data_IF_192510541464
#
_entry.id   IF_192510541464
#
_cell.length_a   1.000
_cell.length_b   1.000
_cell.length_c   1.000
_cell.angle_alpha   90.00
_cell.angle_beta   90.00
_cell.angle_gamma   90.00
#
_symmetry.space_group_name_H-M   'P 1'
#
loop_
_entity.id
_entity.type
_entity.pdbx_description
1 polymer ?
#
# COMPACT_ATOMS: atom_id res chain seq x y z
N UNK A 1 5.10 15.19 2.33
CA UNK A 1 5.01 14.94 1.22
C UNK A 1 3.77 16.02 0.19
N UNK A 2 2.55 16.37 1.24
CA UNK A 2 1.77 16.89 0.68
C UNK A 2 2.30 18.20 0.40
N UNK A 3 2.56 18.92 1.71
CA UNK A 3 3.42 20.47 1.74
C UNK A 3 4.33 20.55 -0.08
N UNK A 4 4.87 19.91 -0.25
CA UNK A 4 5.54 19.47 -1.96
C UNK A 4 4.30 19.65 -2.49
N UNK A 5 3.67 18.56 -2.88
CA UNK A 5 2.70 18.65 -3.74
C UNK A 5 1.57 19.76 -3.56
N UNK A 6 1.21 20.60 -2.44
CA UNK A 6 0.63 21.47 -2.59
C UNK A 6 1.27 23.04 -3.42
N UNK A 7 2.61 23.38 -2.64
CA UNK A 7 3.34 23.79 -3.40
C UNK A 7 3.54 24.23 -4.86
N UNK A 8 3.81 22.27 -5.47
CA UNK A 8 3.92 22.32 -7.35
C UNK A 8 2.74 22.79 -7.77
N UNK A 9 1.70 22.15 -7.39
CA UNK A 9 0.25 22.78 -8.42
C UNK A 9 0.32 24.05 -7.65
N UNK A 10 0.41 24.86 -6.87
CA UNK A 10 0.39 26.08 -6.88
C UNK A 10 1.12 27.32 -7.61
N UNK A 11 2.42 26.45 -8.16
CA UNK A 11 3.42 27.02 -9.28
C UNK A 11 3.11 27.09 -10.36
N UNK A 12 1.89 26.12 -10.58
CA UNK A 12 2.00 25.71 -12.33
C UNK A 12 2.98 24.60 -12.49
N UNK A 13 4.30 23.35 -11.44
CA UNK A 13 4.95 22.83 -12.19
C UNK A 13 4.46 21.69 -12.19
N UNK A 14 3.39 21.21 -11.26
CA UNK A 14 2.26 19.93 -11.13
C UNK A 14 0.89 20.30 -11.92
N UNK A 15 0.71 19.29 -12.97
CA UNK A 15 -0.31 19.57 -13.60
C UNK A 15 -1.93 18.58 -13.58
N UNK A 16 -2.82 18.80 -13.85
CA UNK A 16 -3.80 17.68 -14.00
C UNK A 16 -2.97 16.25 -14.74
N UNK A 17 -3.28 14.99 -14.39
CA UNK A 17 -2.74 14.13 -15.31
C UNK A 17 -1.76 13.75 -14.96
N UNK A 18 -0.67 14.38 -14.23
CA UNK A 18 0.97 13.95 -13.91
C UNK A 18 0.96 12.80 -13.39
N UNK A 19 2.57 12.41 -13.64
CA UNK A 19 2.71 11.31 -12.65
C UNK A 19 3.42 11.48 -11.79
N UNK A 20 2.97 10.67 -10.42
CA UNK A 20 3.43 11.02 -9.18
C UNK A 20 3.71 10.00 -8.53
N UNK A 21 5.28 9.69 -8.04
CA UNK A 21 5.56 8.22 -7.59
C UNK A 21 5.83 8.46 -5.89
N UNK A 22 5.04 7.47 -5.57
CA UNK A 22 5.18 7.73 -3.65
C UNK A 22 5.82 5.92 -3.66
N UNK A 23 7.11 6.29 -2.99
CA UNK A 23 7.80 4.97 -2.94
C UNK A 23 7.51 5.00 -1.11
N UNK A 24 6.91 4.27 -0.66
CA UNK A 24 6.89 3.65 1.10
C UNK A 24 6.78 4.64 1.27
N UNK A 25 5.74 5.91 0.97
CA UNK A 25 5.15 6.74 1.52
C UNK A 25 4.84 7.11 3.17
N UNK A 26 4.28 5.73 3.91
CA UNK A 26 3.55 5.54 4.79
C UNK A 26 4.76 5.59 6.32
N UNK A 27 6.40 4.78 5.45
CA UNK A 27 7.02 4.35 6.15
C UNK A 27 7.60 5.05 7.57
N UNK A 28 7.68 6.23 7.55
CA UNK A 28 7.40 7.11 8.85
C UNK A 28 6.43 7.46 9.29
N UNK A 29 4.94 7.09 9.28
CA UNK A 29 3.91 7.21 10.17
C UNK A 29 3.48 6.92 11.19
N UNK A 30 2.46 7.21 11.72
CA UNK A 30 1.93 6.27 13.05
C UNK A 30 0.66 5.58 12.15
N UNK A 31 0.02 4.24 12.51
CA UNK A 31 -0.65 3.85 11.92
C UNK A 31 -1.80 4.19 11.47
N UNK A 32 -2.68 5.24 12.27
CA UNK A 32 -3.59 6.21 12.60
C UNK A 32 -3.31 7.14 11.01
N UNK A 33 -2.02 7.84 11.12
CA UNK A 33 -2.01 8.99 9.95
C UNK A 33 -1.70 8.02 8.79
N UNK A 34 -1.34 6.60 8.35
CA UNK A 34 -1.18 6.16 7.47
C UNK A 34 -2.71 5.84 6.48
N UNK A 35 -3.67 5.65 7.56
CA UNK A 35 -5.00 5.59 6.96
C UNK A 35 -5.83 6.71 6.26
N UNK A 36 -5.18 8.08 7.17
CA UNK A 36 -5.25 9.90 6.85
C UNK A 36 -4.61 9.87 5.18
N UNK A 37 -3.70 9.24 5.20
CA UNK A 37 -2.58 9.42 3.93
C UNK A 37 -2.91 8.58 2.86
N UNK A 38 -3.96 8.02 3.10
CA UNK A 38 -4.23 6.91 1.84
C UNK A 38 -5.59 7.36 1.57
N UNK A 39 -5.89 7.96 2.39
CA UNK A 39 -7.20 8.52 2.18
C UNK A 39 -7.15 10.02 1.33
N UNK A 40 -6.10 10.46 1.58
CA UNK A 40 -5.47 12.02 1.42
C UNK A 40 -5.05 11.25 -0.71
N UNK A 41 -3.94 10.50 -1.00
CA UNK A 41 -3.71 10.18 -1.92
C UNK A 41 -5.19 9.88 -2.97
N UNK A 42 -5.96 9.01 -2.46
CA UNK A 42 -7.49 8.63 -2.84
C UNK A 42 -7.87 10.12 -3.78
N UNK A 43 -8.07 10.63 -2.57
CA UNK A 43 -8.54 12.39 -2.95
C UNK A 43 -8.06 12.94 -3.82
N UNK A 44 -6.68 13.53 -4.11
CA UNK A 44 -5.49 13.83 -4.83
C UNK A 44 -6.00 12.91 -6.21
N UNK A 45 -5.77 11.88 -6.71
CA UNK A 45 -6.08 11.23 -7.64
C UNK A 45 -7.83 11.11 -8.60
N UNK A 46 -8.91 11.60 -7.42
CA UNK A 46 -10.07 11.49 -7.74
C UNK A 46 -10.28 13.07 -8.23
N UNK A 47 -9.54 14.39 -7.64
CA UNK A 47 -9.43 15.33 -8.08
C UNK A 47 -9.16 16.01 -9.00
N UNK A 48 -7.68 15.32 -9.02
CA UNK A 48 -6.49 15.90 -10.51
C UNK A 48 -6.67 15.48 -11.23
N UNK A 49 -6.90 13.75 -11.14
CA UNK A 49 -6.55 12.51 -12.03
C UNK A 49 -4.88 12.24 -12.34
N UNK A 50 -4.53 12.61 -11.36
CA UNK A 50 -3.27 12.27 -11.13
C UNK A 50 -3.00 10.33 -11.44
N UNK A 51 -1.85 10.36 -12.38
CA UNK A 51 -1.61 8.98 -12.59
C UNK A 51 -0.18 8.65 -11.66
N UNK A 52 -0.60 8.05 -9.80
CA UNK A 52 -0.35 7.62 -8.86
C UNK A 52 0.27 6.68 -8.88
N UNK A 53 1.73 5.94 -8.69
CA UNK A 53 2.38 4.98 -8.42
C UNK A 53 2.41 4.86 -6.88
N UNK A 54 2.47 3.98 -6.44
CA UNK A 54 2.49 3.64 -5.16
C UNK A 54 2.99 2.27 -4.69
N UNK A 55 4.15 2.27 -4.15
CA UNK A 55 4.97 1.32 -3.63
C UNK A 55 4.36 1.06 -1.78
N UNK A 56 4.49 -0.14 -1.45
CA UNK A 56 4.14 -0.10 0.31
C UNK A 56 4.08 -1.90 0.67
N UNK A 57 4.91 -1.69 1.69
CA UNK A 57 4.91 -3.32 2.64
C UNK A 57 4.02 -3.05 3.51
N UNK A 58 3.07 -2.31 4.15
CA UNK A 58 2.31 -2.31 4.92
C UNK A 58 0.72 -2.67 4.53
N UNK A 59 0.48 -4.09 5.51
CA UNK A 59 -1.04 -4.77 4.80
C UNK A 59 -1.95 -3.24 5.03
N UNK A 60 -2.10 -2.28 6.45
CA UNK A 60 -2.92 -1.43 6.32
C UNK A 60 -2.89 -0.28 5.69
N UNK A 61 -1.71 -0.06 5.05
CA UNK A 61 -1.72 1.14 4.41
C UNK A 61 -2.81 0.27 2.97
N UNK A 62 -2.14 -0.59 2.21
CA UNK A 62 -2.99 -1.03 1.27
C UNK A 62 -4.78 -1.39 1.37
N UNK A 63 -4.86 -2.26 2.16
CA UNK A 63 -6.10 -2.14 2.51
C UNK A 63 -6.43 -0.59 2.58
N UNK A 64 -6.03 0.12 3.06
CA UNK A 64 -6.46 1.53 3.26
C UNK A 64 -6.82 2.34 1.78
N UNK A 65 -6.05 2.19 1.00
CA UNK A 65 -5.71 2.50 -0.06
C UNK A 65 -7.18 2.03 -1.05
N UNK A 66 -7.12 0.78 -0.83
CA UNK A 66 -8.16 -0.15 -1.52
C UNK A 66 -9.62 0.00 -0.61
N UNK A 67 -10.03 0.61 0.68
CA UNK A 67 -11.46 0.53 0.99
C UNK A 67 -11.41 2.38 0.59
N UNK A 68 -10.51 3.22 0.42
CA UNK A 68 -11.01 4.69 0.39
C UNK A 68 -11.06 4.34 -1.21
N UNK A 69 -10.92 3.61 -1.83
CA UNK A 69 -10.66 3.82 -3.59
C UNK A 69 -12.07 3.47 -3.38
N UNK A 70 -12.89 2.42 -3.05
CA UNK A 70 -13.77 1.76 -3.20
C UNK A 70 -14.52 2.90 -2.30
N UNK A 71 -15.05 3.93 -1.54
CA UNK A 71 -15.73 4.67 -1.00
C UNK A 71 -15.40 5.81 -2.21
N UNK A 72 -14.94 6.67 -2.20
CA UNK A 72 -14.85 6.92 -2.77
C UNK A 72 -15.22 7.33 -4.90
N UNK A 73 -15.38 5.86 -4.83
CA UNK A 73 -15.98 5.28 -6.59
C UNK A 73 -14.88 5.61 -7.44
N UNK A 74 -13.46 5.31 -7.40
CA UNK A 74 -12.00 5.37 -7.92
C UNK A 74 -11.92 3.65 -8.08
N UNK A 75 -12.37 3.18 -7.61
CA UNK A 75 -11.68 1.33 -7.90
C UNK A 75 -11.53 0.93 -8.80
N UNK A 76 -12.31 0.97 -10.48
CA UNK A 76 -12.02 0.69 -11.41
C UNK A 76 -10.78 1.26 -12.28
N UNK A 77 -10.41 2.67 -11.14
CA UNK A 77 -9.02 3.17 -11.67
C UNK A 77 -7.40 2.58 -11.03
N UNK A 78 -8.07 1.72 -10.28
CA UNK A 78 -6.78 0.98 -9.38
C UNK A 78 -6.44 -0.07 -9.88
N UNK A 79 -4.95 -0.07 -10.10
CA UNK A 79 -4.56 -1.64 -10.43
C UNK A 79 -3.41 -1.82 -9.13
N UNK A 80 -3.47 -3.09 -9.12
CA UNK A 80 -2.91 -3.92 -7.85
C UNK A 80 -1.60 -4.94 -8.56
N UNK A 81 -0.06 -4.21 -8.40
CA UNK A 81 0.73 -5.50 -9.05
C UNK A 81 1.69 -6.07 -7.66
N UNK A 82 1.98 -7.02 -8.08
CA UNK A 82 2.78 -8.02 -6.89
C UNK A 82 4.31 -8.10 -7.19
N UNK A 83 4.92 -7.38 -6.47
CA UNK A 83 6.56 -7.85 -7.17
C UNK A 83 7.35 -8.77 -6.51
N UNK A 84 7.90 -9.55 -7.10
CA UNK A 84 8.56 -11.15 -6.69
C UNK A 84 9.75 -11.45 -7.71
N UNK A 85 10.54 -12.31 -6.66
CA UNK A 85 11.72 -12.48 -7.19
C UNK A 85 11.28 -14.18 -7.91
N UNK A 86 11.97 -14.33 -8.95
CA UNK A 86 11.88 -15.48 -9.35
C UNK A 86 13.20 -16.63 -9.03
N UNK A 87 13.78 -17.98 -8.41
CA UNK A 87 14.62 -18.44 -7.77
C UNK A 87 15.42 -18.94 -9.54
N UNK A 88 17.31 -18.46 -9.14
CA UNK A 88 17.62 -18.21 -9.99
C UNK A 88 17.66 -17.31 -11.12
N UNK A 89 16.97 -16.60 -11.57
CA UNK A 89 16.72 -15.25 -12.26
C UNK A 89 17.68 -14.37 -11.97
N UNK A 90 17.69 -12.92 -12.40
CA UNK A 90 18.56 -11.84 -11.74
C UNK A 90 16.74 -10.85 -12.27
N UNK A 91 16.39 -10.15 -11.41
CA UNK A 91 15.39 -9.04 -11.66
C UNK A 91 13.92 -9.35 -11.18
N UNK A 92 13.21 -8.13 -10.84
CA UNK A 92 12.34 -8.17 -10.04
C UNK A 92 10.90 -8.83 -11.23
N UNK A 93 10.57 -9.24 -11.08
CA UNK A 93 8.51 -9.82 -12.04
C UNK A 93 7.55 -9.00 -11.22
N UNK A 94 6.56 -8.77 -12.07
CA UNK A 94 5.55 -7.82 -11.77
C UNK A 94 4.09 -9.02 -11.99
N UNK A 95 3.01 -9.25 -10.81
CA UNK A 95 2.05 -9.74 -11.04
C UNK A 95 0.92 -8.63 -11.18
N UNK A 96 0.13 -8.89 -12.12
CA UNK A 96 -1.06 -7.53 -11.97
C UNK A 96 -2.19 -8.66 -11.48
N UNK A 97 -2.52 -8.21 -10.09
CA UNK A 97 -3.37 -9.49 -9.00
C UNK A 97 -4.44 -8.16 -8.66
N UNK A 98 -5.00 -7.02 -9.50
CA UNK A 98 -6.30 -6.84 -9.52
C UNK A 98 -7.10 -7.01 -9.16
N UNK A 99 -7.16 -8.31 -9.56
CA UNK A 99 -8.66 -9.47 -9.73
C UNK A 99 -8.40 -10.40 -7.96
N UNK A 100 -7.15 -10.43 -7.91
CA UNK A 100 -7.10 -11.38 -6.88
C UNK A 100 -6.13 -10.62 -5.41
N UNK A 101 -6.51 -9.93 -5.32
CA UNK A 101 -6.26 -8.62 -3.98
C UNK A 101 -5.55 -10.01 -3.12
N UNK A 102 -6.03 -11.17 -2.56
CA UNK A 102 -5.58 -12.05 -1.92
C UNK A 102 -4.28 -12.33 -1.82
N UNK A 103 -3.55 -12.31 -2.71
CA UNK A 103 -2.41 -12.98 -3.37
C UNK A 103 -1.10 -12.02 -2.71
N UNK A 104 -2.18 -10.30 -2.58
CA UNK A 104 -0.93 -9.05 -1.99
C UNK A 104 -1.09 -9.39 -0.17
N UNK A 105 -2.64 -9.67 0.03
CA UNK A 105 -2.58 -10.13 1.62
C UNK A 105 -1.26 -11.26 2.12
N UNK A 106 -1.44 -12.07 1.12
CA UNK A 106 -0.88 -13.09 1.73
C UNK A 106 0.71 -12.92 2.15
N UNK A 107 1.28 -12.07 1.26
CA UNK A 107 2.54 -11.61 1.06
C UNK A 107 2.91 -11.07 2.20
N UNK A 108 1.96 -9.87 2.79
CA UNK A 108 2.29 -8.43 3.95
C UNK A 108 1.88 -9.77 4.77
N UNK A 109 2.93 -10.62 5.46
CA UNK A 109 2.45 -10.98 6.58
C UNK A 109 2.52 -10.25 7.77
N UNK A 110 1.00 -10.25 8.43
CA UNK A 110 1.28 -9.71 9.53
C UNK A 110 1.77 -10.02 10.81
N UNK A 111 2.54 -8.76 11.54
CA UNK A 111 3.32 -9.28 12.89
C UNK A 111 2.65 -9.44 13.80
N UNK A 112 1.26 -9.56 14.13
CA UNK A 112 0.57 -9.88 14.64
C UNK A 112 0.19 -11.07 14.76
N UNK A 113 0.03 -11.68 13.40
CA UNK A 113 0.08 -13.29 13.52
C UNK A 113 0.89 -13.79 13.52
N UNK A 114 2.36 -13.61 13.44
CA UNK A 114 3.42 -14.20 13.73
C UNK A 114 3.77 -14.47 15.14
N UNK A 115 3.65 -13.18 16.05
CA UNK A 115 3.45 -13.65 17.06
C UNK A 115 2.50 -14.15 18.20
N UNK A 116 0.89 -14.27 17.34
CA UNK A 116 0.27 -15.34 18.31
C UNK A 116 0.75 -16.55 17.98
N UNK A 117 1.05 -17.10 16.63
CA UNK A 117 1.91 -18.29 16.03
C UNK A 117 2.91 -18.82 17.42
N UNK A 118 4.03 -17.66 17.38
CA UNK A 118 4.90 -17.81 18.56
C UNK A 118 4.45 -17.96 19.96
N UNK A 119 3.52 -17.60 20.47
CA UNK A 119 2.67 -17.39 21.69
C UNK A 119 2.55 -18.74 21.81
N UNK A 120 1.30 -19.43 21.13
CA UNK A 120 0.87 -20.69 21.01
C UNK A 120 2.13 -21.90 20.91
N UNK A 121 3.32 -21.86 20.11
CA UNK A 121 4.01 -22.39 20.38
C UNK A 121 5.07 -22.50 21.69
N UNK A 122 4.55 -21.55 22.23
CA UNK A 122 5.44 -21.65 23.82
C UNK A 122 4.48 -22.43 25.03
N UNK A 123 3.22 -21.67 24.04
CA UNK A 123 2.54 -22.23 25.57
C UNK A 123 2.13 -23.88 25.40
N UNK A 124 2.11 -24.32 24.10
CA UNK A 124 2.47 -26.08 23.79
C UNK A 124 3.50 -26.42 24.22
N UNK A 125 4.48 -25.75 24.62
CA UNK A 125 6.15 -26.52 25.24
C UNK A 125 5.85 -26.34 26.71
N UNK A 126 5.52 -25.33 27.42
CA UNK A 126 5.19 -25.88 29.27
C UNK A 126 4.16 -26.73 29.06
N UNK A 127 3.40 -26.89 28.72
CA UNK A 127 1.81 -28.29 28.53
C UNK A 127 2.73 -29.20 28.45
N UNK A 128 4.05 -29.60 27.94
CA UNK A 128 4.28 -30.88 27.44
C UNK A 128 5.96 -31.04 28.83
N UNK A 129 6.05 -30.42 29.64
CA UNK A 129 6.79 -30.52 30.82
C UNK A 129 5.92 -30.54 32.34
#
# INVERSE_FOLDING_TARGET
AFVIIKQLLLNGVLNEKDVIVLDEPEIHLHPEWQLIYAEIIVLLQKKFNFHIIVTTHSSHFMEALELYSKKYDIEERCNYYLAYNKENETGAYFENVTRNLSKIYKQLVDPTLLLSRLREELENKDDEL
#
